data_IF_729353692394
#
_entry.id   IF_729353692394
#
_cell.length_a   1.000
_cell.length_b   1.000
_cell.length_c   1.000
_cell.angle_alpha   90.00
_cell.angle_beta   90.00
_cell.angle_gamma   90.00
#
_symmetry.space_group_name_H-M   'P 1'
#
loop_
_entity.id
_entity.type
_entity.pdbx_description
1 polymer ?
#
# COMPACT_ATOMS: atom_id res chain seq x y z
N UNK A 1 -35.42 19.67 13.23
CA UNK A 1 -34.38 19.72 14.33
C UNK A 1 -33.66 18.92 14.38
N UNK A 2 -32.26 18.93 14.17
CA UNK A 2 -31.55 17.96 14.44
C UNK A 2 -30.69 19.31 15.50
N UNK A 3 -30.17 18.59 16.42
CA UNK A 3 -30.13 19.76 17.61
C UNK A 3 -28.31 19.92 17.49
N UNK A 4 -28.09 21.06 18.07
CA UNK A 4 -26.00 20.84 18.31
C UNK A 4 -25.32 19.81 18.55
N UNK A 5 -26.19 18.58 18.94
CA UNK A 5 -25.43 17.57 19.31
C UNK A 5 -25.15 16.51 17.62
N UNK A 6 -25.69 16.68 16.86
CA UNK A 6 -25.56 15.95 15.32
C UNK A 6 -24.44 16.74 14.89
N UNK A 7 -24.50 18.06 15.25
CA UNK A 7 -23.00 18.62 14.43
C UNK A 7 -21.83 18.07 15.04
N UNK A 8 -21.84 18.40 16.52
CA UNK A 8 -20.71 18.49 17.47
C UNK A 8 -20.43 17.22 17.45
N UNK A 9 -21.06 15.89 17.30
CA UNK A 9 -20.76 14.28 17.12
C UNK A 9 -19.90 13.97 15.60
N UNK A 10 -20.28 14.69 14.65
CA UNK A 10 -19.67 14.71 13.27
C UNK A 10 -18.33 15.55 13.35
N UNK A 11 -18.15 16.70 14.17
CA UNK A 11 -17.19 17.11 13.81
C UNK A 11 -15.82 16.29 15.01
N UNK A 12 -16.45 15.46 16.13
CA UNK A 12 -15.36 14.30 16.98
C UNK A 12 -14.93 13.40 15.66
N UNK A 13 -15.98 12.95 15.27
CA UNK A 13 -16.05 11.72 14.71
C UNK A 13 -14.83 11.84 13.41
N UNK A 14 -14.58 13.55 12.85
CA UNK A 14 -13.98 13.02 11.46
C UNK A 14 -12.76 14.12 12.41
N UNK A 15 -12.48 14.77 13.74
CA UNK A 15 -11.43 14.68 14.41
C UNK A 15 -10.75 14.50 14.59
N UNK A 16 -11.43 12.69 14.84
CA UNK A 16 -10.16 11.36 15.25
C UNK A 16 -9.58 10.90 13.74
N UNK A 17 -10.69 10.70 12.71
CA UNK A 17 -10.29 10.51 11.19
C UNK A 17 -9.17 11.27 10.60
N UNK A 18 -9.16 12.40 10.94
CA UNK A 18 -7.73 13.80 11.02
C UNK A 18 -6.84 13.08 11.38
N UNK A 19 -6.51 12.66 13.25
CA UNK A 19 -5.66 12.04 13.64
C UNK A 19 -4.97 11.05 12.66
N UNK A 20 -5.79 10.41 12.73
CA UNK A 20 -5.22 8.75 11.99
C UNK A 20 -4.63 8.89 10.53
N UNK A 21 -5.61 9.88 9.59
CA UNK A 21 -4.95 10.42 8.60
C UNK A 21 -3.37 10.72 8.60
N UNK A 22 -2.90 12.22 9.48
CA UNK A 22 -1.76 12.41 9.90
C UNK A 22 -0.78 10.99 10.24
N UNK A 23 -1.16 10.63 11.15
CA UNK A 23 -0.23 9.00 11.18
C UNK A 23 0.10 8.32 10.01
N UNK A 24 -1.24 8.19 9.06
CA UNK A 24 -0.62 7.39 7.60
C UNK A 24 0.08 8.21 6.75
N UNK A 25 -0.41 9.50 6.89
CA UNK A 25 0.96 10.34 6.26
C UNK A 25 2.07 10.33 6.65
N UNK A 26 2.63 10.08 8.41
CA UNK A 26 3.56 10.42 8.83
C UNK A 26 4.40 9.26 8.37
N UNK A 27 3.46 7.71 9.00
CA UNK A 27 4.08 6.42 8.77
C UNK A 27 4.58 6.53 6.99
N UNK A 28 3.64 6.65 6.01
CA UNK A 28 3.94 6.70 4.73
C UNK A 28 5.05 7.63 3.98
N UNK A 29 5.34 8.44 4.48
CA UNK A 29 6.35 9.72 4.38
C UNK A 29 7.63 8.79 4.74
N UNK A 30 7.91 8.53 5.97
CA UNK A 30 8.66 7.90 7.01
C UNK A 30 9.19 6.34 5.91
N UNK A 31 8.47 5.74 5.56
CA UNK A 31 8.25 4.48 4.54
C UNK A 31 8.87 4.51 2.98
N UNK A 32 8.44 5.88 2.27
CA UNK A 32 8.52 5.99 1.12
C UNK A 32 9.88 6.90 1.14
N UNK A 33 10.92 8.01 2.65
CA UNK A 33 11.74 8.62 2.10
C UNK A 33 12.46 8.27 3.17
N UNK A 34 12.19 7.35 4.29
CA UNK A 34 13.33 7.14 5.82
C UNK A 34 14.64 6.56 4.71
N UNK A 35 14.98 6.03 3.73
CA UNK A 35 15.76 5.01 3.41
C UNK A 35 16.72 6.48 2.94
N UNK A 36 16.52 7.41 2.41
CA UNK A 36 17.13 8.44 2.03
C UNK A 36 17.89 9.09 2.78
N UNK A 37 16.76 9.58 4.28
CA UNK A 37 17.72 10.27 4.93
C UNK A 37 18.50 9.45 5.82
N UNK A 38 18.14 7.94 6.04
CA UNK A 38 19.32 7.03 6.41
C UNK A 38 20.81 7.27 5.95
N UNK A 39 20.76 7.07 4.19
CA UNK A 39 22.00 6.95 3.78
C UNK A 39 22.23 8.61 3.93
N UNK A 40 21.87 9.89 3.87
CA UNK A 40 22.41 11.25 3.88
C UNK A 40 23.09 11.35 5.74
N UNK A 41 21.94 10.54 6.37
CA UNK A 41 22.92 10.39 8.05
C UNK A 41 24.74 9.68 8.04
N UNK A 42 24.38 8.96 7.28
CA UNK A 42 25.51 7.90 7.33
C UNK A 42 26.54 8.49 6.92
N UNK A 43 26.58 9.56 5.43
CA UNK A 43 27.57 9.98 4.86
C UNK A 43 28.19 11.63 5.23
N UNK A 44 27.21 12.35 6.58
CA UNK A 44 27.20 13.07 6.90
C UNK A 44 28.10 12.69 8.45
N UNK A 45 27.61 13.89 9.65
CA UNK A 45 28.59 14.13 10.95
C UNK A 45 28.50 12.49 11.36
N UNK A 46 27.84 11.41 11.63
CA UNK A 46 27.69 10.00 12.01
C UNK A 46 29.37 9.12 11.00
N UNK A 47 29.64 10.09 10.14
CA UNK A 47 31.07 8.96 9.98
C UNK A 47 32.36 9.09 10.88
N UNK A 48 32.26 10.10 12.03
CA UNK A 48 33.24 9.89 12.74
C UNK A 48 33.20 8.98 13.93
N UNK A 49 31.53 8.40 13.83
CA UNK A 49 31.01 7.41 15.02
C UNK A 49 31.17 5.88 14.16
N UNK A 50 31.28 5.85 12.56
CA UNK A 50 31.42 4.64 12.06
C UNK A 50 32.57 4.23 11.61
N UNK A 51 33.95 5.02 11.52
CA UNK A 51 35.05 4.34 11.43
C UNK A 51 35.49 3.96 13.05
N UNK A 52 34.77 3.64 14.05
CA UNK A 52 34.77 2.92 15.20
C UNK A 52 34.26 1.29 14.64
N UNK A 53 33.88 1.79 13.86
CA UNK A 53 32.60 0.18 14.16
C UNK A 53 33.22 -0.60 12.84
N UNK A 54 34.30 -0.44 11.65
CA UNK A 54 35.34 -1.48 10.92
C UNK A 54 34.46 -0.82 10.07
N UNK A 55 35.37 -0.89 8.62
CA UNK A 55 34.84 -0.48 7.39
C UNK A 55 33.94 -1.64 6.66
N UNK A 56 34.39 -2.65 7.08
CA UNK A 56 33.61 -3.80 6.12
C UNK A 56 31.98 -4.27 6.41
N UNK A 57 31.97 -3.49 7.60
CA UNK A 57 30.08 -3.40 7.81
C UNK A 57 29.71 -2.25 7.21
N UNK A 58 29.83 -1.60 6.90
CA UNK A 58 29.48 -0.37 6.03
C UNK A 58 28.64 -0.48 4.68
N UNK A 59 29.29 -0.97 3.97
CA UNK A 59 28.95 -1.80 2.55
C UNK A 59 28.02 -2.90 2.77
N UNK A 60 27.59 -3.10 3.97
CA UNK A 60 26.36 -4.63 3.94
C UNK A 60 25.41 -3.89 4.44
N UNK A 61 25.70 -2.71 5.44
CA UNK A 61 24.50 -1.94 5.91
C UNK A 61 23.76 -0.88 4.54
N UNK A 62 24.47 -0.48 3.64
CA UNK A 62 23.96 -0.05 2.61
C UNK A 62 23.60 -0.36 1.56
N UNK A 63 23.91 -2.04 1.41
CA UNK A 63 23.30 -2.60 0.36
C UNK A 63 21.87 -3.50 0.84
N UNK A 64 21.52 -3.41 2.51
CA UNK A 64 20.65 -4.04 3.49
C UNK A 64 19.57 -2.95 2.92
N UNK A 65 19.94 -1.41 2.87
CA UNK A 65 19.03 -0.24 3.48
C UNK A 65 18.57 -0.25 1.70
N UNK A 66 19.17 -0.66 0.68
CA UNK A 66 19.39 -0.14 -0.87
C UNK A 66 18.05 -1.44 -1.09
N UNK A 67 18.24 -2.66 -1.10
CA UNK A 67 17.39 -3.73 -0.74
C UNK A 67 15.77 -3.21 -0.66
N UNK A 68 15.91 -3.55 0.78
CA UNK A 68 14.68 -2.60 1.80
C UNK A 68 13.94 -1.97 1.07
N UNK A 69 14.46 -0.46 1.12
CA UNK A 69 14.11 1.13 -0.04
C UNK A 69 13.57 0.65 -0.96
N UNK A 70 13.80 0.25 -2.13
CA UNK A 70 13.31 -0.64 -3.03
C UNK A 70 11.76 -0.94 -2.85
N UNK A 71 12.03 -2.22 -1.94
CA UNK A 71 10.72 -2.29 -1.81
C UNK A 71 8.88 -1.57 -0.94
N UNK A 72 10.22 -1.05 -0.23
CA UNK A 72 9.28 -0.26 0.51
C UNK A 72 8.69 1.15 0.02
N UNK A 73 9.65 1.90 -0.68
CA UNK A 73 9.01 3.00 -1.36
C UNK A 73 7.44 2.88 -2.12
N UNK A 74 7.32 2.07 -2.95
CA UNK A 74 6.17 2.24 -3.42
C UNK A 74 4.85 2.19 -2.39
N UNK A 75 5.21 0.78 -1.21
CA UNK A 75 4.22 0.95 -0.14
C UNK A 75 3.45 2.21 0.16
N UNK A 76 4.94 3.06 0.85
CA UNK A 76 5.09 4.05 1.85
C UNK A 76 4.28 5.12 0.74
N UNK A 77 4.62 5.15 -0.58
CA UNK A 77 3.72 6.41 -1.50
C UNK A 77 2.08 5.85 -1.12
N UNK A 78 1.80 4.69 -2.06
CA UNK A 78 0.80 4.16 -1.45
C UNK A 78 0.06 4.47 -0.49
N UNK A 79 0.49 4.45 0.83
CA UNK A 79 -0.12 4.92 2.08
C UNK A 79 -0.07 6.30 2.67
N UNK A 80 0.71 7.02 1.93
CA UNK A 80 1.15 8.62 2.10
C UNK A 80 -0.31 9.29 1.18
N UNK A 81 -0.20 8.98 0.13
CA UNK A 81 -1.33 9.35 -0.85
C UNK A 81 -2.87 9.08 -0.16
N UNK A 82 -3.20 7.90 0.16
CA UNK A 82 -4.21 7.17 0.69
C UNK A 82 -4.59 7.97 2.23
N UNK A 83 -3.55 8.61 2.85
CA UNK A 83 -3.45 9.55 3.90
C UNK A 83 -3.98 10.75 3.61
N UNK A 84 -3.40 11.36 2.66
CA UNK A 84 -3.81 12.65 2.14
C UNK A 84 -5.56 12.82 1.54
N UNK A 85 -5.60 11.66 1.19
CA UNK A 85 -7.28 11.49 0.43
C UNK A 85 -8.05 11.53 1.55
N UNK A 86 -7.76 10.34 2.25
CA UNK A 86 -8.42 10.92 4.35
C UNK A 86 -8.61 12.12 4.60
N UNK A 87 -7.57 12.46 5.27
CA UNK A 87 -7.07 13.95 5.56
C UNK A 87 -8.08 14.89 4.63
N UNK A 88 -7.85 15.08 3.77
CA UNK A 88 -8.84 16.16 2.68
C UNK A 88 -10.01 15.83 3.26
N UNK A 89 -10.99 15.10 2.99
CA UNK A 89 -11.83 14.81 3.51
C UNK A 89 -12.80 14.72 4.96
N UNK A 90 -12.19 14.61 5.63
CA UNK A 90 -11.95 14.82 6.95
C UNK A 90 -11.93 16.25 7.22
N UNK A 91 -11.10 17.06 6.86
CA UNK A 91 -10.58 18.73 6.76
C UNK A 91 -12.33 18.79 6.20
N UNK A 92 -12.77 18.69 5.42
CA UNK A 92 -14.12 19.26 3.63
C UNK A 92 -15.28 18.96 5.21
N UNK A 93 -15.40 17.94 6.04
CA UNK A 93 -15.94 17.82 7.04
C UNK A 93 -16.32 18.32 8.48
N UNK A 94 -14.87 18.77 8.48
CA UNK A 94 -14.66 19.43 10.16
C UNK A 94 -15.08 20.67 9.61
N UNK A 95 -14.54 21.64 8.58
CA UNK A 95 -14.92 23.02 8.34
C UNK A 95 -16.42 23.07 7.66
N UNK A 96 -17.17 22.20 7.30
CA UNK A 96 -18.70 21.92 7.03
C UNK A 96 -19.71 22.13 8.32
N UNK A 97 -19.06 21.30 9.20
CA UNK A 97 -19.36 21.16 10.30
C UNK A 97 -19.03 22.48 11.12
N UNK A 98 -18.17 23.18 11.07
CA UNK A 98 -17.93 24.45 12.01
C UNK A 98 -18.07 25.35 11.85
N UNK A 99 -17.65 26.10 10.09
CA UNK A 99 -17.70 27.18 9.81
C UNK A 99 -19.24 26.86 9.01
N UNK A 100 -20.27 26.55 9.56
CA UNK A 100 -21.59 26.35 9.06
C UNK A 100 -21.60 26.69 7.84
N UNK A 101 -21.08 26.14 6.69
CA UNK A 101 -20.91 26.24 5.47
C UNK A 101 -21.49 25.49 4.72
N UNK A 102 -22.43 25.46 4.43
CA UNK A 102 -23.93 24.28 3.93
C UNK A 102 -23.60 23.48 2.39
N UNK A 103 -22.81 24.78 1.56
CA UNK A 103 -21.79 24.38 0.47
C UNK A 103 -21.06 23.07 0.27
N UNK A 104 -19.63 23.27 1.50
CA UNK A 104 -18.67 22.13 2.42
C UNK A 104 -19.67 20.90 2.50
N UNK A 105 -20.41 21.25 3.03
CA UNK A 105 -21.01 20.29 3.85
C UNK A 105 -21.98 19.04 3.29
N UNK A 106 -22.82 20.08 1.75
CA UNK A 106 -23.71 18.79 0.84
C UNK A 106 -22.53 18.50 -0.22
N UNK A 107 -21.51 18.82 -0.42
CA UNK A 107 -20.28 18.19 -1.02
C UNK A 107 -19.75 16.80 -0.60
N UNK A 108 -19.14 16.87 1.36
CA UNK A 108 -18.61 16.23 1.84
C UNK A 108 -20.40 15.08 2.14
N UNK A 109 -21.39 15.29 2.09
CA UNK A 109 -22.36 14.07 2.62
C UNK A 109 -22.38 14.12 0.86
N UNK A 110 -22.47 14.13 -0.02
CA UNK A 110 -22.63 13.48 -1.02
C UNK A 110 -21.54 12.63 -1.77
N UNK A 111 -20.30 12.66 -1.60
CA UNK A 111 -18.99 12.18 -1.80
C UNK A 111 -19.40 11.03 -0.67
N UNK A 112 -19.63 11.35 0.38
CA UNK A 112 -19.72 10.15 1.79
C UNK A 112 -20.93 9.02 1.42
N UNK A 113 -21.82 9.37 0.50
CA UNK A 113 -23.11 8.96 -0.14
C UNK A 113 -22.86 7.95 -0.81
N UNK A 114 -22.22 8.51 -2.23
CA UNK A 114 -21.91 7.84 -3.01
C UNK A 114 -20.57 6.90 -2.23
N UNK A 115 -20.22 6.75 -1.90
CA UNK A 115 -19.20 6.16 -1.15
C UNK A 115 -19.85 4.88 -0.90
N UNK A 116 -20.73 5.11 0.12
CA UNK A 116 -21.55 4.62 0.97
C UNK A 116 -22.68 3.37 0.07
N UNK A 117 -23.14 4.22 -0.81
CA UNK A 117 -23.88 3.82 -2.05
C UNK A 117 -23.04 2.66 -2.31
N UNK A 118 -22.00 2.46 -3.34
CA UNK A 118 -20.99 1.46 -3.86
C UNK A 118 -20.66 0.51 -3.36
N UNK A 119 -20.59 0.69 -1.64
CA UNK A 119 -20.29 -0.71 -0.21
C UNK A 119 -21.46 -1.40 -0.46
N UNK A 120 -22.61 -0.32 -0.68
CA UNK A 120 -24.02 -1.53 -0.39
C UNK A 120 -24.26 -2.43 -1.27
N UNK A 121 -23.89 -1.77 -2.88
CA UNK A 121 -23.56 -2.33 -4.16
C UNK A 121 -22.87 -3.60 -3.96
N UNK A 122 -21.43 -3.08 -3.30
CA UNK A 122 -20.49 -4.15 -3.22
C UNK A 122 -21.15 -5.48 -2.60
N UNK A 123 -21.63 -5.21 -1.81
CA UNK A 123 -22.16 -6.08 -0.36
C UNK A 123 -23.54 -7.02 -1.14
N UNK A 124 -24.46 -6.27 -1.68
CA UNK A 124 -25.58 -7.05 -2.30
C UNK A 124 -24.96 -8.00 -3.22
N UNK A 125 -23.99 -7.52 -4.58
CA UNK A 125 -23.83 -8.38 -5.62
C UNK A 125 -22.65 -9.47 -4.95
N UNK A 126 -22.23 -9.35 -3.88
CA UNK A 126 -20.85 -10.32 -2.95
C UNK A 126 -21.87 -11.34 -2.46
N UNK A 127 -23.07 -10.90 -1.69
CA UNK A 127 -24.52 -11.92 -1.01
C UNK A 127 -24.81 -12.85 -2.55
N UNK A 128 -25.15 -12.01 -3.31
CA UNK A 128 -26.69 -12.67 -4.52
C UNK A 128 -25.37 -13.30 -5.78
N UNK A 129 -23.95 -12.63 -6.20
CA UNK A 129 -23.37 -13.46 -7.20
C UNK A 129 -22.13 -13.28 -6.87
N UNK A 130 -21.22 -13.97 -5.93
CA UNK A 130 -20.15 -13.12 -5.76
C UNK A 130 -19.32 -13.35 -7.49
N UNK A 131 -19.54 -14.27 -8.45
CA UNK A 131 -19.00 -14.47 -9.92
C UNK A 131 -18.90 -12.94 -10.32
N UNK A 132 -19.73 -12.00 -10.20
CA UNK A 132 -20.05 -10.56 -10.80
C UNK A 132 -18.97 -9.84 -10.65
N UNK A 133 -18.12 -10.09 -9.15
CA UNK A 133 -17.48 -9.53 -8.77
C UNK A 133 -16.01 -10.15 -8.74
N UNK A 134 -16.20 -10.94 -8.39
CA UNK A 134 -15.12 -12.15 -8.47
C UNK A 134 -14.29 -11.78 -10.08
N UNK A 135 -15.05 -12.25 -11.23
CA UNK A 135 -14.64 -11.74 -12.27
C UNK A 135 -13.73 -10.54 -13.64
N UNK A 136 -14.44 -9.89 -13.01
CA UNK A 136 -13.93 -8.32 -13.33
C UNK A 136 -12.45 -8.60 -12.67
N UNK A 137 -12.35 -8.70 -11.14
CA UNK A 137 -11.26 -8.48 -10.11
C UNK A 137 -9.88 -9.85 -10.84
N UNK A 138 -10.37 -10.65 -11.02
CA UNK A 138 -9.85 -11.56 -11.78
C UNK A 138 -9.18 -11.55 -12.91
N UNK A 139 -9.61 -11.05 -14.17
CA UNK A 139 -9.29 -10.23 -15.14
C UNK A 139 -8.18 -9.27 -14.88
N UNK A 140 -8.24 -8.57 -14.43
CA UNK A 140 -7.47 -7.24 -13.53
C UNK A 140 -6.33 -7.83 -12.41
N UNK A 141 -6.49 -8.80 -11.85
CA UNK A 141 -5.06 -9.35 -11.24
C UNK A 141 -4.47 -10.26 -12.38
N UNK A 142 -5.00 -11.03 -13.43
CA UNK A 142 -4.47 -11.78 -14.20
C UNK A 142 -3.64 -10.88 -15.24
N UNK A 143 -4.20 -9.54 -15.56
CA UNK A 143 -3.52 -8.67 -15.81
C UNK A 143 -1.50 -7.59 -15.14
N UNK A 144 -1.77 -7.73 -13.81
CA UNK A 144 -1.24 -7.48 -12.90
C UNK A 144 0.29 -8.86 -13.17
N UNK A 145 -0.48 -9.38 -12.85
CA UNK A 145 0.22 -11.01 -13.24
C UNK A 145 1.16 -10.89 -13.73
N UNK A 146 0.68 -10.64 -15.28
CA UNK A 146 1.41 -10.66 -16.25
C UNK A 146 2.25 -9.58 -16.41
N UNK A 147 1.77 -8.40 -15.65
CA UNK A 147 2.83 -7.03 -15.70
C UNK A 147 3.95 -7.37 -14.74
N UNK A 148 3.85 -8.29 -13.78
CA UNK A 148 5.00 -8.75 -12.84
C UNK A 148 6.08 -8.68 -13.56
N UNK A 149 7.34 -8.17 -12.76
CA UNK A 149 8.48 -8.01 -13.11
C UNK A 149 9.34 -8.50 -11.70
N UNK A 150 9.64 -7.94 -10.89
CA UNK A 150 10.38 -8.23 -9.64
C UNK A 150 9.95 -7.38 -8.67
N UNK A 151 9.73 -7.80 -6.93
CA UNK A 151 9.21 -7.17 -5.83
C UNK A 151 10.40 -5.83 -6.50
N UNK A 152 11.96 -6.40 -6.74
CA UNK A 152 13.35 -4.95 -6.68
C UNK A 152 13.21 -4.00 -7.64
N UNK A 153 11.72 -4.48 -8.37
CA UNK A 153 11.91 -3.19 -9.39
C UNK A 153 11.23 -1.82 -9.17
N UNK A 154 10.29 -2.06 -7.72
CA UNK A 154 9.63 -0.59 -7.07
C UNK A 154 8.25 -0.53 -7.53
N UNK A 155 7.86 -1.01 -9.02
CA UNK A 155 7.09 -0.72 -9.55
C UNK A 155 5.97 -1.23 -9.06
N UNK A 156 4.85 -0.08 -9.01
CA UNK A 156 4.12 -0.08 -8.00
C UNK A 156 3.10 -1.00 -8.26
N UNK A 157 2.41 -1.34 -9.36
CA UNK A 157 1.99 -2.87 -9.68
C UNK A 157 2.52 -4.01 -9.15
N UNK A 158 3.66 -3.95 -9.16
CA UNK A 158 4.52 -5.36 -8.70
C UNK A 158 4.35 -5.44 -7.46
N UNK A 159 4.92 -4.51 -6.38
CA UNK A 159 4.32 -4.69 -5.01
C UNK A 159 3.40 -4.27 -4.58
N UNK A 160 2.12 -4.20 -5.01
CA UNK A 160 0.42 -4.08 -4.88
C UNK A 160 0.08 -5.68 -4.92
N UNK A 161 0.71 -5.91 -5.91
CA UNK A 161 0.68 -7.72 -6.14
C UNK A 161 0.78 -8.57 -4.79
N UNK A 162 2.38 -8.34 -4.97
CA UNK A 162 3.15 -8.96 -3.63
C UNK A 162 2.38 -8.82 -2.23
N UNK A 163 2.16 -7.74 -1.75
CA UNK A 163 1.29 -7.38 -0.84
C UNK A 163 0.20 -8.26 -0.46
N UNK A 164 -0.98 -8.36 -1.86
CA UNK A 164 -2.18 -9.22 -2.12
C UNK A 164 -2.02 -10.28 -1.81
N UNK A 165 -1.01 -10.79 -2.28
CA UNK A 165 -0.59 -12.07 -2.00
C UNK A 165 -0.05 -12.89 -0.69
N UNK A 166 0.73 -12.21 -0.37
CA UNK A 166 0.97 -12.49 0.95
C UNK A 166 -0.29 -12.17 2.20
N UNK A 167 -0.70 -11.15 2.14
CA UNK A 167 -2.30 -10.51 2.87
C UNK A 167 -3.16 -11.69 2.79
N UNK A 168 -3.01 -12.10 1.56
CA UNK A 168 -4.64 -13.48 1.23
C UNK A 168 -3.47 -14.58 1.50
N UNK A 169 -2.66 -14.96 1.53
CA UNK A 169 -1.84 -16.06 1.58
C UNK A 169 -2.42 -17.09 0.52
N UNK A 170 -2.17 -15.99 -0.82
CA UNK A 170 -2.72 -16.77 -2.14
C UNK A 170 -1.36 -16.47 -3.10
N UNK A 171 -1.23 -17.72 -4.64
CA UNK A 171 -0.22 -17.96 -5.19
C UNK A 171 -1.20 -17.54 -6.57
N UNK A 172 -0.51 -16.33 -7.57
CA UNK A 172 -1.76 -15.97 -8.93
C UNK A 172 -3.19 -15.72 -8.83
N UNK A 173 -3.89 -15.78 -9.86
CA UNK A 173 -5.18 -15.57 -10.00
C UNK A 173 -5.64 -16.35 -10.12
N UNK A 174 -5.24 -17.75 -11.00
CA UNK A 174 -5.84 -18.77 -10.75
C UNK A 174 -4.47 -20.38 -10.49
N UNK A 175 -3.53 -19.70 -9.99
CA UNK A 175 -2.99 -20.90 -9.27
C UNK A 175 -1.21 -19.85 -9.55
N UNK A 176 -0.13 -20.83 -9.43
CA UNK A 176 1.24 -20.09 -10.10
C UNK A 176 1.49 -20.43 -11.24
N UNK A 177 0.89 -21.01 -11.85
CA UNK A 177 1.14 -21.08 -13.58
C UNK A 177 0.73 -19.70 -14.27
N UNK A 178 -0.40 -18.96 -13.64
CA UNK A 178 0.05 -17.35 -14.24
C UNK A 178 1.34 -16.86 -14.61
N UNK A 179 2.22 -16.89 -13.53
CA UNK A 179 3.56 -16.56 -13.84
C UNK A 179 4.47 -17.31 -14.78
N UNK A 180 4.19 -18.41 -15.46
CA UNK A 180 4.85 -18.83 -16.49
C UNK A 180 3.96 -17.95 -17.54
N UNK A 181 3.54 -17.04 -17.55
CA UNK A 181 2.97 -16.39 -18.87
C UNK A 181 3.99 -14.70 -18.61
N UNK A 182 4.12 -14.58 -17.29
CA UNK A 182 4.92 -13.25 -17.72
C UNK A 182 6.43 -12.73 -17.85
N UNK A 183 5.54 -12.70 -18.84
CA UNK A 183 6.86 -12.26 -20.44
C UNK A 183 8.10 -11.27 -19.50
N UNK A 184 7.98 -10.86 -18.45
CA UNK A 184 8.99 -9.61 -17.86
C UNK A 184 9.50 -10.12 -16.52
N UNK A 185 8.89 -11.38 -16.10
CA UNK A 185 9.38 -11.41 -14.63
C UNK A 185 10.89 -11.82 -15.00
N UNK A 186 11.81 -11.26 -13.73
CA UNK A 186 13.14 -12.18 -14.18
C UNK A 186 12.93 -13.43 -13.17
N UNK A 187 14.11 -14.26 -13.66
CA UNK A 187 14.63 -15.76 -13.66
C UNK A 187 15.28 -15.61 -12.36
N UNK A 188 15.89 -14.52 -12.40
CA UNK A 188 17.07 -14.83 -11.03
C UNK A 188 16.30 -13.25 -10.16
N UNK A 189 16.41 -13.62 -9.26
CA UNK A 189 16.30 -12.46 -8.34
C UNK A 189 17.31 -12.63 -7.04
N UNK A 190 18.20 -11.60 -7.30
CA UNK A 190 19.64 -11.37 -6.06
C UNK A 190 19.21 -11.28 -4.82
N UNK A 191 18.16 -12.06 -3.53
CA UNK A 191 18.27 -12.18 -2.32
C UNK A 191 19.36 -12.09 -1.60
N UNK A 192 19.87 -10.85 -0.90
CA UNK A 192 20.80 -10.97 0.05
C UNK A 192 22.50 -12.01 -0.15
N UNK A 193 22.79 -11.62 -1.59
CA UNK A 193 23.83 -12.61 -2.21
C UNK A 193 23.62 -13.88 -2.56
N UNK A 194 22.80 -14.55 -2.57
CA UNK A 194 21.73 -15.79 -3.02
C UNK A 194 21.41 -16.06 -4.18
N UNK A 195 22.24 -16.70 -4.78
CA UNK A 195 21.24 -16.86 -6.54
C UNK A 195 20.43 -17.83 -6.64
N UNK A 196 19.31 -17.50 -6.19
CA UNK A 196 18.57 -17.79 -6.48
C UNK A 196 17.73 -18.21 -7.42
N UNK A 197 17.88 -19.13 -8.12
CA UNK A 197 17.23 -18.93 -9.05
C UNK A 197 15.55 -19.33 -9.60
N UNK A 198 14.67 -18.65 -9.87
CA UNK A 198 13.39 -18.73 -9.94
C UNK A 198 12.69 -18.47 -8.37
N UNK A 199 13.19 -17.86 -7.97
CA UNK A 199 12.49 -17.55 -5.81
C UNK A 199 11.63 -17.24 -5.36
N UNK A 200 10.40 -16.37 -6.53
CA UNK A 200 9.24 -15.89 -6.28
C UNK A 200 8.17 -17.06 -6.48
N UNK A 201 8.76 -18.08 -7.72
CA UNK A 201 7.63 -19.54 -7.69
C UNK A 201 8.24 -20.43 -6.92
N UNK A 202 9.44 -20.65 -6.22
CA UNK A 202 8.99 -21.40 -5.59
C UNK A 202 8.41 -20.90 -3.91
N UNK A 203 8.70 -19.48 -3.38
CA UNK A 203 8.33 -19.27 -2.32
C UNK A 203 6.65 -18.84 -2.63
N UNK A 204 6.01 -18.84 -3.78
CA UNK A 204 4.69 -18.69 -3.86
C UNK A 204 4.00 -20.28 -3.74
N UNK A 205 4.66 -20.99 -4.18
CA UNK A 205 4.71 -22.63 -4.18
C UNK A 205 4.99 -23.43 -2.81
N UNK A 206 5.72 -22.86 -2.17
CA UNK A 206 6.40 -23.19 -0.91
C UNK A 206 5.67 -22.87 0.13
N UNK A 207 5.01 -21.75 0.08
CA UNK A 207 4.53 -21.19 1.17
C UNK A 207 2.56 -20.71 1.10
N UNK A 208 2.40 -20.79 -0.07
CA UNK A 208 0.79 -20.70 -0.79
C UNK A 208 0.05 -21.26 -1.49
N UNK A 209 -0.28 -22.61 -1.20
CA UNK A 209 -0.94 -23.48 -1.78
C UNK A 209 -2.26 -23.01 -2.24
N UNK A 210 -2.81 -21.66 -1.74
CA UNK A 210 -4.07 -21.32 -2.21
C UNK A 210 -3.82 -20.36 -3.99
N UNK A 211 -5.19 -20.81 -4.29
CA UNK A 211 -5.17 -19.54 -5.38
C UNK A 211 -5.93 -18.71 -5.07
N UNK A 212 -5.67 -17.50 -5.47
CA UNK A 212 -6.23 -15.52 -4.86
C UNK A 212 -8.21 -16.02 -5.40
N UNK A 213 -8.15 -16.64 -6.45
CA UNK A 213 -9.59 -16.45 -6.74
C UNK A 213 -10.59 -18.11 -6.88
#
# INVERSE_FOLDING_TARGET
>A
MCSLGSKILLSILNSIVIILGLILIIVGAIVAWGTHLILKLFEGPAQKYIESLGQDKTHIVKLAIREIGSMARPIGLLVFFLGLIILGIAIFGCVGATCNNKLCLKIYVIILSVIVLVHILILIIHFSRPTLIMSPIKSELERYVKQYKSIQSGEAASVFLSLLMTSLQCCGANGWEDFKQAKQMSKTDKFMQLEVNGEWFVWCLASFKSKCM
#
